data_IF_354546067080
#
_entry.id   IF_354546067080
#
_cell.length_a   1.000
_cell.length_b   1.000
_cell.length_c   1.000
_cell.angle_alpha   90.00
_cell.angle_beta   90.00
_cell.angle_gamma   90.00
#
_symmetry.space_group_name_H-M   'P 1'
#
loop_
_entity.id
_entity.type
_entity.pdbx_description
1 polymer ?
#
# COMPACT_ATOMS: atom_id res chain seq x y z
N UNK A 1 -12.81 11.89 -13.82
CA UNK A 1 -11.36 11.03 -13.26
C UNK A 1 -10.58 9.84 -14.02
N UNK A 2 -11.18 8.96 -14.53
CA UNK A 2 -10.86 7.54 -15.52
C UNK A 2 -10.13 8.35 -16.92
N UNK A 3 -10.10 9.38 -17.32
CA UNK A 3 -9.35 9.83 -18.64
C UNK A 3 -8.52 10.41 -18.12
N UNK A 4 -8.33 10.91 -17.25
CA UNK A 4 -6.60 11.59 -16.38
C UNK A 4 -5.78 10.69 -16.64
N UNK A 5 -6.15 9.63 -16.19
CA UNK A 5 -5.00 8.38 -16.09
C UNK A 5 -5.09 7.83 -17.01
N UNK A 6 -5.83 7.64 -17.70
CA UNK A 6 -5.32 6.91 -18.84
C UNK A 6 -4.14 7.91 -19.94
N UNK A 7 -4.29 9.31 -19.52
CA UNK A 7 -3.68 10.63 -20.21
C UNK A 7 -2.68 10.36 -19.88
N UNK A 8 -2.18 10.00 -18.43
CA UNK A 8 -0.49 10.00 -17.41
C UNK A 8 -0.09 8.44 -18.05
N UNK A 9 -1.15 7.52 -18.07
CA UNK A 9 -0.13 6.43 -18.66
C UNK A 9 -0.01 6.44 -20.17
N UNK A 10 -0.12 6.72 -20.83
CA UNK A 10 -0.21 7.59 -22.34
C UNK A 10 1.47 8.43 -22.68
N UNK A 11 1.51 9.15 -21.38
CA UNK A 11 2.45 10.16 -21.55
C UNK A 11 3.39 9.52 -20.95
N UNK A 12 3.69 8.83 -20.20
CA UNK A 12 5.08 8.26 -19.39
C UNK A 12 5.05 7.34 -20.45
N UNK A 13 4.40 6.55 -21.41
CA UNK A 13 4.98 5.75 -22.74
C UNK A 13 5.76 6.74 -24.02
N UNK A 14 5.77 7.61 -24.00
CA UNK A 14 6.68 8.63 -24.92
C UNK A 14 7.10 9.56 -24.64
N UNK A 15 7.51 9.34 -23.55
CA UNK A 15 9.06 9.88 -22.37
C UNK A 15 10.34 8.88 -22.79
N UNK A 16 9.66 7.35 -23.47
CA UNK A 16 10.81 6.27 -23.19
C UNK A 16 12.07 6.39 -24.16
N UNK A 17 11.95 7.70 -25.36
CA UNK A 17 12.79 7.71 -26.38
C UNK A 17 13.99 8.30 -26.70
N UNK A 18 14.21 9.09 -25.48
CA UNK A 18 15.91 9.78 -25.03
C UNK A 18 16.70 9.26 -23.44
N UNK A 19 17.22 8.65 -23.27
CA UNK A 19 18.32 7.95 -22.72
C UNK A 19 18.24 8.09 -20.93
N UNK A 20 16.69 7.11 -20.89
CA UNK A 20 16.39 6.49 -19.91
C UNK A 20 15.66 5.25 -19.42
N UNK A 21 16.39 4.18 -19.14
CA UNK A 21 15.55 3.58 -19.10
C UNK A 21 14.44 2.78 -18.13
N UNK A 22 13.25 2.21 -18.49
CA UNK A 22 12.05 1.86 -18.14
C UNK A 22 12.01 0.70 -17.74
N UNK A 23 10.49 0.45 -16.76
CA UNK A 23 10.05 -0.66 -16.37
C UNK A 23 8.89 -0.61 -16.06
N UNK A 24 8.68 -1.55 -16.55
CA UNK A 24 7.22 -1.81 -16.20
C UNK A 24 6.78 -3.54 -15.71
N UNK A 25 5.69 -3.52 -14.45
CA UNK A 25 6.00 -5.38 -14.37
C UNK A 25 4.43 -4.84 -13.40
N UNK A 26 4.38 -6.72 -12.78
CA UNK A 26 3.02 -6.70 -12.24
C UNK A 26 3.89 -7.44 -10.84
N UNK A 27 2.92 -7.58 -9.76
CA UNK A 27 3.35 -7.98 -8.16
C UNK A 27 2.28 -8.39 -7.54
N UNK A 28 2.87 -9.88 -6.97
CA UNK A 28 1.67 -10.30 -6.14
C UNK A 28 2.77 -10.52 -5.05
N UNK A 29 2.19 -10.68 -3.76
CA UNK A 29 2.47 -10.52 -2.56
C UNK A 29 1.47 -10.85 -1.26
N UNK A 30 1.89 -11.10 -0.46
CA UNK A 30 1.51 -11.00 1.22
C UNK A 30 1.53 -10.00 1.64
N UNK A 31 1.09 -9.21 2.57
CA UNK A 31 1.17 -8.38 3.32
C UNK A 31 0.60 -8.74 5.01
N UNK A 32 0.70 -8.37 6.13
CA UNK A 32 0.21 -8.07 7.03
C UNK A 32 0.32 -6.60 7.89
N UNK A 33 -1.20 -6.53 7.63
CA UNK A 33 -1.60 -4.74 8.23
C UNK A 33 -1.92 -4.81 9.74
N UNK A 34 -1.22 -4.58 10.54
CA UNK A 34 -1.31 -4.41 12.20
C UNK A 34 -2.10 -2.84 12.34
N UNK A 35 -2.98 -3.17 12.68
CA UNK A 35 -4.22 -2.13 13.09
C UNK A 35 -3.80 -1.77 14.69
N UNK A 36 -3.67 -0.36 15.10
CA UNK A 36 -3.42 -0.71 16.88
C UNK A 36 -4.67 0.80 17.31
N UNK A 37 -5.48 0.93 17.89
CA UNK A 37 -6.18 1.54 18.63
C UNK A 37 -5.74 2.03 19.83
N UNK A 38 -5.64 3.51 19.65
CA UNK A 38 -4.95 4.39 20.94
C UNK A 38 -5.99 4.90 22.09
N UNK A 39 -6.98 5.25 21.38
CA UNK A 39 -7.76 5.97 22.44
C UNK A 39 -9.42 5.19 22.79
N UNK A 40 -9.85 5.36 23.81
CA UNK A 40 -10.77 4.63 24.42
C UNK A 40 -11.58 5.46 24.86
N UNK A 41 -13.32 5.38 24.67
CA UNK A 41 -14.03 6.29 25.18
C UNK A 41 -14.02 5.72 26.66
N UNK A 42 -14.21 6.71 27.71
CA UNK A 42 -14.38 6.79 29.22
C UNK A 42 -13.09 6.10 29.97
N UNK A 43 -11.86 6.66 29.21
CA UNK A 43 -10.54 6.38 29.97
C UNK A 43 -10.37 4.79 30.65
N UNK A 44 -11.41 3.46 30.26
CA UNK A 44 -10.94 2.40 30.95
C UNK A 44 -11.15 1.45 29.83
N UNK A 45 -10.52 1.64 28.48
CA UNK A 45 -9.86 1.08 27.20
C UNK A 45 -8.47 0.76 26.90
N UNK A 46 -8.23 -0.42 27.18
CA UNK A 46 -6.70 -0.63 26.88
C UNK A 46 -6.74 -0.72 25.46
N UNK A 47 -4.96 -0.35 24.84
CA UNK A 47 -4.81 -0.78 23.43
C UNK A 47 -5.18 -2.01 23.22
N UNK A 48 -5.94 -2.23 22.01
CA UNK A 48 -6.00 -3.02 21.27
C UNK A 48 -5.44 -2.67 19.76
N UNK A 49 -4.67 -4.23 19.27
CA UNK A 49 -3.80 -4.44 18.14
C UNK A 49 -4.72 -5.53 17.39
N UNK A 50 -5.02 -5.50 16.24
CA UNK A 50 -5.69 -6.42 15.28
C UNK A 50 -4.38 -6.10 14.32
N UNK A 51 -4.22 -8.09 13.60
CA UNK A 51 -3.01 -8.09 12.95
C UNK A 51 -4.00 -8.96 11.73
N UNK A 52 -3.69 -8.84 10.44
CA UNK A 52 -4.33 -9.55 9.29
C UNK A 52 -3.52 -10.03 8.13
N UNK A 53 -3.45 -11.10 7.27
CA UNK A 53 -2.59 -11.68 6.70
C UNK A 53 -3.57 -11.15 5.19
N UNK A 54 -3.13 -10.69 4.26
CA UNK A 54 -3.72 -10.05 3.03
C UNK A 54 -3.09 -10.48 2.01
N UNK A 55 -3.20 -11.44 0.74
CA UNK A 55 -2.86 -11.49 -0.35
C UNK A 55 -3.50 -9.93 -1.23
N UNK A 56 -2.43 -9.97 -2.18
CA UNK A 56 -2.45 -8.63 -3.17
C UNK A 56 -2.19 -8.78 -4.43
N UNK A 57 -2.40 -7.97 -5.43
CA UNK A 57 -1.80 -7.90 -6.58
C UNK A 57 -1.31 -6.10 -6.93
N UNK A 58 -0.59 -5.51 -7.56
CA UNK A 58 -0.09 -4.82 -8.12
C UNK A 58 0.16 -4.65 -9.43
N UNK A 59 0.82 -3.18 -10.24
CA UNK A 59 1.27 -2.72 -11.26
C UNK A 59 1.94 -1.96 -10.31
N UNK A 60 3.14 -2.05 -11.46
CA UNK A 60 4.40 -1.04 -11.19
C UNK A 60 4.81 -0.17 -12.55
N UNK A 61 5.65 0.90 -12.28
CA UNK A 61 6.34 1.35 -13.44
C UNK A 61 7.42 1.98 -13.04
N UNK A 62 8.80 2.36 -13.27
CA UNK A 62 9.77 2.85 -12.93
C UNK A 62 10.37 3.53 -14.25
N UNK A 63 11.11 4.43 -14.30
CA UNK A 63 12.26 5.19 -14.45
C UNK A 63 13.38 5.23 -14.02
N UNK A 64 14.92 4.83 -14.70
CA UNK A 64 15.78 4.98 -14.21
C UNK A 64 16.20 6.71 -14.92
N UNK A 65 16.76 7.28 -13.77
CA UNK A 65 17.03 8.63 -13.55
C UNK A 65 18.38 9.08 -14.05
N UNK A 66 19.13 8.34 -13.14
CA UNK A 66 21.10 8.27 -13.20
C UNK A 66 21.25 7.11 -12.83
N UNK A 67 22.10 6.72 -13.23
CA UNK A 67 22.75 5.53 -12.41
C UNK A 67 22.02 4.17 -12.12
N UNK A 68 21.92 4.31 -10.91
CA UNK A 68 21.52 3.66 -9.40
C UNK A 68 20.24 4.00 -9.39
N UNK A 69 19.38 5.01 -9.67
CA UNK A 69 18.19 5.57 -9.54
C UNK A 69 17.68 5.60 -10.21
N UNK A 70 16.29 4.79 -9.65
CA UNK A 70 14.95 5.20 -10.01
C UNK A 70 14.28 5.70 -9.73
N UNK A 71 13.16 6.18 -10.13
CA UNK A 71 11.61 6.76 -9.33
C UNK A 71 10.44 5.93 -10.27
N UNK A 72 9.67 5.31 -8.71
CA UNK A 72 8.34 4.18 -10.01
C UNK A 72 7.08 5.11 -9.16
N UNK A 73 6.08 4.15 -9.57
CA UNK A 73 4.14 4.39 -9.14
C UNK A 73 4.38 2.72 -8.90
N UNK A 74 3.84 2.56 -7.83
CA UNK A 74 3.07 1.16 -7.83
C UNK A 74 1.30 1.52 -7.31
N UNK A 75 0.72 0.68 -7.85
CA UNK A 75 -0.96 0.93 -7.83
C UNK A 75 -1.32 -0.26 -7.59
N UNK A 76 -2.02 -0.70 -6.16
CA UNK A 76 -2.51 -2.22 -5.72
C UNK A 76 -4.22 -1.66 -5.81
N UNK A 77 -4.67 -2.38 -7.14
CA UNK A 77 -5.84 -2.04 -7.77
C UNK A 77 -6.91 -2.71 -6.62
N UNK A 78 -6.60 -3.40 -5.48
CA UNK A 78 -7.47 -4.52 -4.72
C UNK A 78 -7.85 -3.93 -3.60
N UNK A 79 -9.13 -4.27 -2.89
CA UNK A 79 -9.41 -4.03 -1.70
C UNK A 79 -8.90 -4.66 -0.68
N UNK A 80 -8.77 -4.65 0.11
CA UNK A 80 -8.47 -5.23 1.49
C UNK A 80 -9.17 -5.17 2.47
N UNK A 81 -10.30 -6.44 3.09
CA UNK A 81 -10.98 -6.25 3.89
C UNK A 81 -10.28 -6.81 5.30
N UNK A 82 -10.06 -6.14 6.43
CA UNK A 82 -9.83 -6.14 7.72
C UNK A 82 -11.42 -6.43 8.58
N UNK A 83 -12.02 -7.32 9.19
CA UNK A 83 -12.44 -7.54 9.98
C UNK A 83 -11.99 -7.89 10.95
N UNK A 84 -13.01 -6.62 11.98
CA UNK A 84 -12.74 -6.80 13.88
C UNK A 84 -13.53 -8.22 14.07
N UNK A 85 -12.97 -8.63 15.18
CA UNK A 85 -13.28 -9.47 16.22
C UNK A 85 -14.65 -9.98 16.18
N UNK A 86 -14.90 -10.91 15.52
CA UNK A 86 -16.50 -11.15 15.94
C UNK A 86 -16.94 -11.13 17.01
N UNK A 87 -16.39 -11.13 18.53
CA UNK A 87 -16.00 -11.59 19.83
C UNK A 87 -17.18 -10.34 20.36
N UNK A 88 -17.45 -9.45 19.66
CA UNK A 88 -18.14 -8.55 20.61
C UNK A 88 -18.99 -7.92 19.99
N UNK A 89 -20.56 -7.00 19.93
CA UNK A 89 -21.84 -6.90 20.11
C UNK A 89 -21.97 -5.83 18.57
N UNK A 90 -20.51 -5.35 18.25
CA UNK A 90 -20.09 -4.63 17.19
C UNK A 90 -19.24 -4.93 16.21
N UNK A 91 -19.91 -5.28 15.26
CA UNK A 91 -19.43 -5.67 14.52
C UNK A 91 -18.07 -4.29 13.52
N UNK A 92 -17.34 -4.21 12.96
CA UNK A 92 -16.56 -3.21 12.63
C UNK A 92 -15.81 -3.51 11.45
N UNK A 93 -16.08 -3.39 10.50
CA UNK A 93 -14.98 -3.79 9.36
C UNK A 93 -14.42 -2.65 8.53
N UNK A 94 -12.98 -2.52 8.40
CA UNK A 94 -12.22 -1.90 7.67
C UNK A 94 -11.76 -2.24 6.06
N UNK A 95 -12.25 -1.53 5.26
CA UNK A 95 -11.55 -1.92 4.04
C UNK A 95 -10.43 -0.57 3.71
N UNK A 96 -9.93 -1.20 3.07
CA UNK A 96 -8.21 -0.14 2.60
C UNK A 96 -8.48 -0.96 1.25
N UNK A 97 -8.69 0.40 0.41
CA UNK A 97 -9.16 0.59 -1.26
C UNK A 97 -7.53 1.06 -1.79
N UNK A 98 -7.90 0.96 -3.08
CA UNK A 98 -6.64 2.24 -3.74
C UNK A 98 -5.13 2.31 -3.50
N UNK A 99 -4.67 1.44 -2.81
CA UNK A 99 -2.98 1.99 -2.43
C UNK A 99 -2.25 2.22 -3.62
N UNK A 100 -1.82 3.04 -3.37
CA UNK A 100 -0.76 3.73 -4.25
C UNK A 100 0.81 4.09 -3.78
N UNK A 101 1.75 4.22 -3.95
CA UNK A 101 2.98 4.23 -3.34
C UNK A 101 3.69 4.63 -4.65
N UNK A 102 4.19 6.43 -4.51
CA UNK A 102 5.29 6.87 -4.97
C UNK A 102 7.06 6.81 -4.21
N UNK A 103 7.89 6.05 -5.26
CA UNK A 103 8.72 5.79 -4.00
C UNK A 103 10.66 6.12 -5.45
N UNK A 104 11.23 5.72 -4.81
CA UNK A 104 12.44 6.21 -5.19
C UNK A 104 13.17 4.49 -4.81
N UNK A 105 13.80 4.63 -5.79
CA UNK A 105 14.59 3.22 -5.66
C UNK A 105 16.45 3.24 -6.09
N UNK A 106 17.28 2.59 -5.38
CA UNK A 106 18.48 2.48 -5.18
C UNK A 106 19.17 1.20 -5.90
N UNK A 107 20.04 1.14 -6.52
CA UNK A 107 19.74 -0.35 -6.78
C UNK A 107 22.04 -0.59 -6.85
N UNK A 108 22.65 -1.61 -6.85
CA UNK A 108 23.59 -2.06 -6.80
C UNK A 108 23.98 -3.50 -7.76
N UNK A 109 24.97 -3.05 -8.49
CA UNK A 109 24.75 -4.51 -9.41
C UNK A 109 25.73 -5.42 -8.55
N UNK A 110 25.40 -7.01 -8.77
CA UNK A 110 26.28 -7.74 -7.91
C UNK A 110 26.48 -8.99 -8.93
N UNK A 111 27.01 -9.83 -8.98
CA UNK A 111 27.30 -11.14 -9.66
C UNK A 111 26.23 -11.75 -9.77
N UNK A 112 25.26 -11.75 -9.04
CA UNK A 112 23.81 -12.94 -9.09
C UNK A 112 22.32 -11.75 -9.81
N UNK A 113 22.79 -10.53 -10.08
CA UNK A 113 21.88 -9.51 -10.34
C UNK A 113 22.13 -8.42 -9.96
N UNK A 114 21.25 -7.58 -8.97
CA UNK A 114 20.88 -6.56 -8.46
C UNK A 114 20.39 -6.61 -6.56
N UNK A 115 20.61 -5.64 -5.97
CA UNK A 115 20.47 -5.46 -5.09
C UNK A 115 19.49 -4.15 -4.46
N UNK A 116 18.82 -3.91 -4.24
CA UNK A 116 18.04 -2.78 -4.17
C UNK A 116 17.89 -2.08 -2.34
N UNK A 117 17.56 -0.80 -2.15
CA UNK A 117 17.14 0.14 -1.22
C UNK A 117 16.11 0.89 -2.44
N UNK A 118 14.44 0.72 -1.70
CA UNK A 118 13.06 1.49 -1.61
C UNK A 118 12.63 2.46 -1.14
N UNK A 119 12.58 3.78 -1.05
CA UNK A 119 12.50 4.65 -0.17
C UNK A 119 10.95 5.45 -0.85
N UNK A 120 9.31 5.56 -0.24
CA UNK A 120 8.37 6.00 -0.59
C UNK A 120 7.75 6.46 0.27
N UNK A 121 6.35 7.43 -0.49
CA UNK A 121 5.45 7.54 0.24
C UNK A 121 3.90 7.11 -0.40
N UNK A 122 3.47 6.19 0.92
CA UNK A 122 2.06 5.29 0.68
C UNK A 122 1.02 6.48 0.98
N UNK A 123 -0.32 6.17 -0.09
CA UNK A 123 -1.23 6.64 -0.09
C UNK A 123 -2.65 5.46 -0.14
N UNK A 124 -3.96 5.44 0.51
CA UNK A 124 -5.05 4.40 0.30
C UNK A 124 -6.19 5.19 0.96
N UNK A 125 -7.10 4.95 0.63
CA UNK A 125 -8.52 5.33 0.64
C UNK A 125 -8.91 4.23 2.08
N UNK A 126 -9.64 4.94 2.93
CA UNK A 126 -9.92 3.71 4.14
C UNK A 126 -11.28 3.71 4.24
N UNK A 127 -12.12 3.08 4.25
CA UNK A 127 -13.44 2.88 4.67
C UNK A 127 -13.73 2.26 6.19
N UNK A 128 -14.30 2.65 6.68
CA UNK A 128 -14.86 1.81 7.86
C UNK A 128 -16.32 1.27 8.12
N UNK A 129 -16.65 0.40 8.11
CA UNK A 129 -18.34 0.32 8.18
C UNK A 129 -18.55 -0.53 9.63
N UNK A 130 -18.98 0.58 10.73
CA UNK A 130 -19.06 -0.04 11.53
C UNK A 130 -21.15 -0.53 11.84
N UNK A 131 -21.60 -1.64 12.52
CA UNK A 131 -22.95 -1.90 12.45
C UNK A 131 -23.30 -2.43 14.02
N UNK A 132 -23.98 -2.14 14.60
CA UNK A 132 -24.47 -2.66 15.81
C UNK A 132 -26.04 -3.26 15.46
N UNK A 133 -26.05 -4.70 16.26
CA UNK A 133 -27.25 -4.88 15.75
C UNK A 133 -27.79 -4.97 14.29
N UNK A 134 -28.99 -4.65 14.24
CA UNK A 134 -29.41 -4.14 12.83
C UNK A 134 -29.49 -2.20 12.30
N UNK A 135 -28.90 -2.01 12.59
CA UNK A 135 -28.31 -0.40 12.49
C UNK A 135 -26.93 -0.45 12.60
N UNK A 136 -26.76 -0.21 10.74
CA UNK A 136 -25.81 0.85 10.60
C UNK A 136 -25.64 2.50 10.66
N UNK A 137 -24.40 2.06 11.61
CA UNK A 137 -23.52 3.55 12.21
C UNK A 137 -23.01 4.08 10.80
N UNK A 138 -22.84 5.17 10.45
CA UNK A 138 -22.39 6.26 9.24
C UNK A 138 -21.17 5.51 9.09
N UNK A 139 -21.16 5.28 7.66
CA UNK A 139 -19.83 5.21 6.92
C UNK A 139 -18.84 6.07 7.29
N UNK A 140 -17.52 6.07 7.95
CA UNK A 140 -16.29 7.01 8.08
C UNK A 140 -15.32 6.86 6.82
N UNK A 141 -15.18 7.65 6.04
CA UNK A 141 -13.70 7.13 4.80
C UNK A 141 -12.84 8.46 5.38
N UNK A 142 -11.42 8.12 5.46
CA UNK A 142 -10.19 8.87 5.72
C UNK A 142 -9.41 8.40 4.30
N UNK A 143 -8.64 9.15 4.39
CA UNK A 143 -7.14 8.79 4.26
C UNK A 143 -6.12 8.41 4.81
N UNK A 144 -5.46 7.22 4.34
CA UNK A 144 -4.12 6.46 5.04
C UNK A 144 -3.03 7.05 4.22
N UNK A 145 -2.08 7.38 4.70
CA UNK A 145 -0.84 8.24 4.12
C UNK A 145 0.33 8.26 5.16
N UNK A 146 1.82 7.72 4.69
CA UNK A 146 2.57 7.65 4.96
C UNK A 146 3.89 7.06 4.54
N UNK A 147 5.30 7.08 5.01
CA UNK A 147 6.32 6.21 4.90
C UNK A 147 6.68 5.59 4.25
N UNK A 148 7.06 4.67 2.82
CA UNK A 148 7.20 3.35 3.09
C UNK A 148 9.11 2.89 2.94
N UNK A 149 9.69 2.43 3.62
CA UNK A 149 10.64 1.51 3.36
C UNK A 149 10.53 0.20 2.70
N UNK A 150 11.67 -0.52 1.79
CA UNK A 150 11.38 -1.39 1.20
C UNK A 150 13.21 -2.11 1.22
N UNK A 151 13.52 -3.42 0.90
CA UNK A 151 14.59 -3.44 0.48
C UNK A 151 14.21 -4.88 -0.43
N UNK A 152 14.84 -5.22 -1.56
CA UNK A 152 14.51 -6.07 -2.93
C UNK A 152 15.76 -6.80 -3.33
N UNK A 153 15.77 -8.03 -3.81
CA UNK A 153 16.54 -8.75 -5.28
C UNK A 153 15.87 -8.57 -6.28
N UNK A 154 17.09 -8.03 -7.37
CA UNK A 154 16.54 -8.41 -8.72
C UNK A 154 17.24 -9.69 -9.47
N UNK A 155 16.79 -10.27 -10.52
CA UNK A 155 17.56 -11.42 -11.10
C UNK A 155 17.23 -11.16 -12.45
N UNK A 156 17.93 -11.35 -13.80
CA UNK A 156 17.43 -11.21 -15.06
C UNK A 156 16.81 -12.69 -15.01
N UNK A 157 15.69 -12.55 -16.10
CA UNK A 157 15.33 -13.79 -16.57
C UNK A 157 15.47 -13.67 -17.80
N UNK A 158 15.41 -14.98 -18.84
CA UNK A 158 16.22 -15.64 -19.97
C UNK A 158 14.59 -15.35 -21.04
N UNK A 159 13.41 -15.21 -19.94
CA UNK A 159 12.21 -14.87 -21.23
C UNK A 159 12.12 -13.09 -21.62
N UNK A 160 11.96 -13.73 -23.05
CA UNK A 160 11.94 -11.77 -23.78
C UNK A 160 11.08 -11.15 -23.70
N UNK A 161 9.52 -11.67 -22.87
CA UNK A 161 8.97 -10.42 -22.90
C UNK A 161 9.20 -9.81 -20.86
N UNK A 162 9.21 -10.94 -20.09
CA UNK A 162 9.43 -10.96 -18.72
C UNK A 162 11.19 -11.20 -18.53
N UNK A 163 11.76 -10.04 -18.67
CA UNK A 163 13.21 -9.70 -18.46
C UNK A 163 14.20 -9.84 -17.16
N UNK A 164 12.87 -9.40 -16.10
CA UNK A 164 13.35 -9.48 -14.89
C UNK A 164 12.21 -10.22 -13.93
N UNK A 165 12.96 -10.51 -12.79
CA UNK A 165 12.32 -11.21 -11.74
C UNK A 165 12.82 -10.48 -10.62
N UNK A 166 11.86 -9.64 -9.41
CA UNK A 166 12.31 -9.20 -7.88
C UNK A 166 11.45 -10.07 -6.81
N UNK A 167 12.32 -10.42 -5.72
CA UNK A 167 12.13 -10.39 -4.25
C UNK A 167 11.91 -9.39 -3.43
N UNK A 168 10.75 -8.72 -2.92
CA UNK A 168 11.15 -7.93 -2.02
C UNK A 168 10.50 -7.66 -0.82
N UNK A 169 10.67 -6.86 -0.07
CA UNK A 169 10.25 -6.74 1.65
C UNK A 169 9.95 -5.63 1.82
N UNK A 170 8.87 -4.64 2.17
CA UNK A 170 8.60 -3.20 2.29
C UNK A 170 7.62 -3.13 3.59
N UNK A 171 7.78 -2.19 4.22
CA UNK A 171 7.16 -1.69 5.24
C UNK A 171 6.53 -0.42 4.99
N UNK A 172 5.33 -0.15 5.72
CA UNK A 172 5.07 0.92 5.45
C UNK A 172 4.12 1.53 6.75
N UNK A 173 4.25 2.61 7.27
CA UNK A 173 3.84 3.55 8.43
C UNK A 173 2.82 4.49 8.14
N UNK A 174 1.72 4.21 8.34
CA UNK A 174 0.51 5.00 8.09
C UNK A 174 0.33 5.96 9.42
N UNK A 175 0.26 7.33 8.93
CA UNK A 175 -0.12 8.36 9.81
C UNK A 175 -1.63 8.18 10.67
N UNK A 176 -1.19 8.47 11.64
CA UNK A 176 -2.30 8.60 12.33
C UNK A 176 -4.16 8.57 12.30
N UNK A 177 -5.02 8.39 12.15
CA UNK A 177 -6.32 8.58 11.42
C UNK A 177 -7.38 8.66 12.68
N UNK A 178 -8.01 9.59 12.46
CA UNK A 178 -9.34 10.37 13.33
C UNK A 178 -10.70 10.01 12.61
N UNK A 179 -10.79 8.79 13.76
CA UNK A 179 -12.41 8.77 12.95
C UNK A 179 -13.76 9.57 14.16
N UNK A 180 -14.71 10.12 13.67
CA UNK A 180 -15.13 10.95 14.17
C UNK A 180 -16.97 10.79 14.24
N UNK A 181 -16.82 10.00 15.38
CA UNK A 181 -18.61 9.45 15.05
C UNK A 181 -19.25 10.44 15.80
N UNK A 182 -20.87 11.30 14.90
CA UNK A 182 -21.36 12.23 16.07
C UNK A 182 -22.66 10.86 16.31
N UNK A 183 -23.18 10.89 17.46
CA UNK A 183 -24.46 10.51 17.77
C UNK A 183 -25.04 11.29 18.83
N UNK A 184 -26.63 11.32 18.94
CA UNK A 184 -27.48 11.99 19.11
C UNK A 184 -27.03 13.37 19.89
N UNK A 185 -26.06 12.72 21.06
CA UNK A 185 -25.70 13.77 22.37
C UNK A 185 -24.10 14.15 22.48
N UNK A 186 -23.32 13.01 21.68
CA UNK A 186 -21.97 12.97 22.15
C UNK A 186 -20.84 12.91 20.61
N UNK A 187 -20.17 13.70 20.30
CA UNK A 187 -18.80 13.51 19.49
C UNK A 187 -18.12 12.60 20.12
N UNK A 188 -17.87 11.25 19.19
CA UNK A 188 -16.61 10.45 19.86
C UNK A 188 -15.60 10.64 18.73
N UNK A 189 -14.45 10.52 19.23
CA UNK A 189 -13.47 11.08 18.12
C UNK A 189 -12.50 9.31 18.86
N UNK A 190 -12.23 8.59 17.67
CA UNK A 190 -11.29 7.37 17.63
C UNK A 190 -10.15 7.74 17.03
N UNK A 191 -9.51 7.32 17.74
CA UNK A 191 -7.70 7.57 16.73
C UNK A 191 -6.86 6.24 16.61
N UNK A 192 -6.99 5.78 15.38
CA UNK A 192 -5.94 4.50 15.19
C UNK A 192 -4.58 4.58 14.11
N UNK A 193 -3.72 4.00 14.88
CA UNK A 193 -2.62 3.89 13.60
C UNK A 193 -2.18 2.50 13.04
N UNK A 194 -2.02 2.30 11.49
CA UNK A 194 -1.75 1.04 10.89
C UNK A 194 -0.41 0.74 10.46
N UNK A 195 -0.28 -0.29 10.35
CA UNK A 195 1.56 -0.65 10.21
C UNK A 195 1.34 -2.08 8.63
N UNK A 196 1.88 -1.34 7.99
CA UNK A 196 1.57 -2.45 6.69
C UNK A 196 3.26 -3.41 6.44
N UNK A 197 3.24 -4.37 7.00
CA UNK A 197 4.92 -4.75 6.56
C UNK A 197 4.43 -6.51 4.94
N UNK A 198 5.34 -6.38 3.67
CA UNK A 198 4.50 -6.88 2.81
C UNK A 198 5.91 -7.40 2.33
N UNK A 199 5.62 -8.61 1.72
CA UNK A 199 6.41 -9.62 1.06
C UNK A 199 6.07 -10.21 -0.37
N UNK A 200 6.58 -9.72 -1.49
CA UNK A 200 6.34 -10.00 -3.07
C UNK A 200 7.27 -10.53 -3.77
N UNK A 201 6.49 -11.20 -4.85
CA UNK A 201 7.58 -10.85 -5.91
C UNK A 201 6.95 -10.56 -7.32
N UNK A 202 7.58 -9.68 -8.10
CA UNK A 202 7.39 -9.37 -9.09
C UNK A 202 8.13 -9.54 -10.49
N UNK A 203 7.02 -9.43 -11.55
CA UNK A 203 7.84 -9.86 -12.81
C UNK A 203 7.44 -8.52 -13.95
N UNK A 204 8.85 -8.19 -14.46
CA UNK A 204 8.94 -7.40 -15.12
C UNK A 204 9.50 -7.44 -16.23
N UNK A 205 9.63 -6.25 -17.23
CA UNK A 205 9.68 -5.66 -18.71
C UNK A 205 10.51 -4.35 -17.93
N UNK A 206 11.96 -4.83 -18.69
CA UNK A 206 13.00 -3.41 -18.92
C UNK A 206 13.09 -2.93 -20.38
N UNK A 207 13.09 -2.07 -20.34
CA UNK A 207 13.28 -1.34 -22.01
C UNK A 207 14.15 -0.24 -22.03
#
# INVERSE_FOLDING_TARGET
MKKILSIIFCSAFLMSSAYAGGMIGIKAGTGDLEGKRTTSFDGSGGNKSASRDSEYAAIFAEFEVNGPLSLGLEVVPMEAKIDADPGTSTDATAFIENLKTLYALVSVDTDFGAVYGKVGYSHADAEVKTSYGNTTLSDASDSLEGPMVGIGVQFESPLPIINVIRLEGTYTDFDEVKVTSASNDSTHTRTGEAELFTYSISLAHSF
#
